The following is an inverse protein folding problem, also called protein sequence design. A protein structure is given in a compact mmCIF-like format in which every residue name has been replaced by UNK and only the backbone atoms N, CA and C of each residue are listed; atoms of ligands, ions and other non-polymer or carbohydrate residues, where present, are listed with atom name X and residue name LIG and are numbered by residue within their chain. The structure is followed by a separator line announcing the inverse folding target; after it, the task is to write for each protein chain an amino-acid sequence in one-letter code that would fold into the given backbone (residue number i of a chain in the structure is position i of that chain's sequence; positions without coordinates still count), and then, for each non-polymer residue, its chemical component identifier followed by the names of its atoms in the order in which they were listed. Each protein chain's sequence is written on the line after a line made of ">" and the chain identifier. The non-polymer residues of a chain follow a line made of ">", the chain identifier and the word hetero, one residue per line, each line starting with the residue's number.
data_IF_852121660404
#
_entry.id   IF_852121660404
#
_cell.length_a   1.000
_cell.length_b   1.000
_cell.length_c   1.000
_cell.angle_alpha   90.00
_cell.angle_beta   90.00
_cell.angle_gamma   90.00
#
_symmetry.space_group_name_H-M   'P 1'
#
loop_
_entity.id
_entity.type
_entity.pdbx_description
1 polymer ?
#
# COMPACT_ATOMS: atom_id res chain seq x y z
N UNK A 1 -28.28 11.86 7.98
CA UNK A 1 -27.36 12.66 8.11
C UNK A 1 -25.68 11.80 7.72
N UNK A 2 -25.38 11.43 6.49
CA UNK A 2 -24.36 9.88 6.16
C UNK A 2 -22.87 11.45 6.06
N UNK A 3 -21.92 10.21 6.13
CA UNK A 3 -20.59 10.47 5.50
C UNK A 3 -20.29 9.50 4.58
N UNK A 4 -19.85 9.95 3.76
CA UNK A 4 -19.21 9.14 2.68
C UNK A 4 -17.92 9.77 2.10
N UNK A 5 -16.84 8.78 2.05
CA UNK A 5 -15.70 8.83 1.20
C UNK A 5 -15.75 9.37 -0.21
N UNK A 6 -14.98 10.78 -0.16
CA UNK A 6 -15.06 10.77 -1.74
C UNK A 6 -13.85 10.02 -2.81
N UNK A 7 -14.08 10.31 -4.07
CA UNK A 7 -13.01 9.41 -4.89
C UNK A 7 -12.10 9.94 -4.94
N UNK A 8 -11.73 11.38 -4.74
CA UNK A 8 -10.28 12.20 -4.26
C UNK A 8 -9.62 11.51 -2.60
N UNK A 9 -10.58 10.86 -1.80
CA UNK A 9 -10.08 10.51 -0.80
C UNK A 9 -9.48 9.15 -0.78
N UNK A 10 -10.29 8.62 -1.47
CA UNK A 10 -9.44 6.96 -1.81
C UNK A 10 -7.88 6.93 -2.41
N UNK A 11 -6.69 6.65 -1.50
CA UNK A 11 -5.71 6.06 -1.81
C UNK A 11 -5.22 5.12 -2.71
N UNK A 12 -4.82 5.18 -3.63
CA UNK A 12 -4.75 3.87 -4.50
C UNK A 12 -3.11 4.07 -4.49
N UNK A 13 -2.29 5.14 -4.15
CA UNK A 13 -0.80 5.13 -4.12
C UNK A 13 -0.01 4.69 -3.64
N UNK A 14 -0.47 4.00 -2.67
CA UNK A 14 0.17 3.12 -1.72
C UNK A 14 0.13 1.54 -2.12
N UNK A 15 -1.27 1.15 -3.10
CA UNK A 15 -1.86 0.17 -3.47
C UNK A 15 -2.11 -0.51 -4.64
N UNK A 16 -1.49 0.76 -5.62
CA UNK A 16 -1.47 0.06 -6.81
C UNK A 16 0.54 0.01 -7.76
N UNK A 17 -0.20 -0.43 -8.54
CA UNK A 17 1.02 -0.34 -10.02
C UNK A 17 0.83 0.21 -11.22
N UNK A 18 1.38 1.12 -11.24
CA UNK A 18 0.87 1.96 -12.60
C UNK A 18 1.94 2.81 -13.47
N UNK A 19 1.73 2.42 -14.72
CA UNK A 19 3.03 2.86 -15.97
C UNK A 19 2.93 3.87 -16.68
N UNK A 20 3.51 4.92 -16.86
CA UNK A 20 3.15 5.88 -17.66
C UNK A 20 2.07 6.61 -17.32
N UNK A 21 1.85 6.92 -16.20
CA UNK A 21 0.85 8.11 -15.42
C UNK A 21 1.17 9.28 -15.78
N UNK A 22 -0.41 10.02 -15.69
CA UNK A 22 -0.37 11.52 -16.13
C UNK A 22 0.74 12.22 -15.07
N UNK A 23 0.95 13.58 -15.53
CA UNK A 23 1.89 14.31 -14.83
C UNK A 23 1.11 14.63 -13.74
N UNK A 24 -0.23 14.88 -13.19
CA UNK A 24 -0.55 15.10 -12.28
C UNK A 24 -1.19 14.27 -11.56
N UNK A 25 -0.65 12.98 -12.00
CA UNK A 25 -0.91 11.30 -10.99
C UNK A 25 0.40 11.54 -10.36
N UNK A 26 1.56 11.70 -10.66
CA UNK A 26 3.14 11.98 -10.38
C UNK A 26 3.17 12.93 -8.83
N UNK A 27 2.54 14.10 -8.54
CA UNK A 27 2.34 14.70 -8.14
C UNK A 27 1.86 14.15 -6.70
N UNK A 28 2.63 14.68 -5.57
CA UNK A 28 2.59 13.80 -4.36
C UNK A 28 0.84 14.17 -3.67
N UNK A 29 -0.14 13.32 -2.79
CA UNK A 29 -1.58 13.21 -3.02
C UNK A 29 -0.83 14.26 -1.32
N UNK A 30 -2.56 14.38 -0.71
CA UNK A 30 -2.50 14.61 0.29
C UNK A 30 -2.33 13.36 1.44
N UNK A 31 -1.38 14.54 2.11
CA UNK A 31 -0.32 13.23 3.48
C UNK A 31 0.66 12.40 2.64
N UNK A 32 1.28 12.76 1.13
CA UNK A 32 2.51 12.14 0.83
C UNK A 32 3.34 12.97 0.93
N UNK A 33 4.51 12.61 1.21
CA UNK A 33 5.45 13.22 1.29
C UNK A 33 6.87 12.46 0.71
N UNK A 34 7.44 13.61 -0.09
CA UNK A 34 8.71 13.16 -0.77
C UNK A 34 9.51 13.00 0.59
N UNK A 35 10.94 11.56 0.59
CA UNK A 35 11.48 11.17 1.97
C UNK A 35 13.18 11.71 0.63
N UNK A 36 13.14 11.31 -0.28
CA UNK A 36 14.37 11.30 -0.95
C UNK A 36 14.26 11.60 -2.52
N UNK A 37 15.33 12.01 -3.46
CA UNK A 37 15.33 11.64 -4.69
C UNK A 37 16.50 11.36 -5.14
N UNK A 38 16.54 10.40 -5.85
CA UNK A 38 17.82 10.38 -6.86
C UNK A 38 17.83 10.08 -7.94
N UNK A 39 18.61 11.18 -8.56
CA UNK A 39 18.93 11.24 -10.02
C UNK A 39 19.76 10.36 -10.41
N UNK A 40 19.93 10.22 -11.72
CA UNK A 40 20.53 9.11 -12.49
C UNK A 40 20.85 7.51 -12.14
N UNK A 41 19.23 7.48 -12.02
CA UNK A 41 18.57 5.70 -12.01
C UNK A 41 18.12 5.19 -13.28
N UNK A 42 18.69 4.10 -13.32
CA UNK A 42 18.34 3.60 -15.00
C UNK A 42 17.20 2.41 -14.42
N UNK A 43 16.31 2.11 -14.44
CA UNK A 43 15.16 1.46 -14.95
C UNK A 43 16.31 -0.07 -15.44
N UNK A 44 16.69 -0.88 -15.79
CA UNK A 44 17.44 -1.74 -15.75
C UNK A 44 16.44 -2.64 -16.69
N UNK A 45 15.17 -3.06 -15.50
CA UNK A 45 14.33 -3.79 -16.56
C UNK A 45 13.47 -3.78 -17.62
N UNK A 46 12.76 -2.63 -17.71
CA UNK A 46 11.70 -2.21 -18.49
C UNK A 46 12.70 -1.48 -19.62
N UNK A 47 13.39 -0.49 -19.17
CA UNK A 47 13.69 1.15 -19.88
C UNK A 47 15.45 0.77 -20.23
N UNK A 48 15.93 -0.67 -20.33
CA UNK A 48 17.23 -0.52 -19.69
C UNK A 48 18.42 0.43 -20.73
N UNK A 49 19.53 1.39 -20.21
CA UNK A 49 19.76 2.36 -21.19
C UNK A 49 18.91 3.29 -20.98
N UNK A 50 17.97 3.66 -20.29
CA UNK A 50 17.19 5.11 -20.45
C UNK A 50 17.55 5.60 -19.12
N UNK A 51 18.27 6.95 -18.34
CA UNK A 51 18.06 7.29 -17.54
C UNK A 51 16.92 7.82 -17.02
N UNK A 52 17.04 7.93 -15.74
CA UNK A 52 15.58 8.66 -15.03
C UNK A 52 16.11 8.84 -13.81
N UNK A 53 15.31 9.32 -13.25
CA UNK A 53 14.91 9.52 -11.53
C UNK A 53 13.80 9.38 -10.75
N UNK A 54 14.72 8.41 -9.43
CA UNK A 54 13.56 7.56 -8.42
C UNK A 54 13.51 8.33 -7.37
N UNK A 55 12.24 8.98 -7.11
CA UNK A 55 11.78 9.70 -6.01
C UNK A 55 11.01 8.76 -5.11
N UNK A 56 11.62 9.08 -4.11
CA UNK A 56 10.85 7.95 -2.71
C UNK A 56 9.94 8.94 -2.06
N UNK A 57 8.76 8.37 -1.78
CA UNK A 57 7.95 9.01 -1.08
C UNK A 57 7.54 7.86 0.33
N UNK A 58 6.48 7.93 1.18
CA UNK A 58 6.42 7.56 2.13
C UNK A 58 5.30 6.59 1.58
N UNK A 59 4.48 6.46 0.47
CA UNK A 59 3.44 5.53 0.05
C UNK A 59 4.24 4.76 -1.01
N UNK A 60 4.69 5.20 -1.54
CA UNK A 60 5.27 4.30 -3.30
C UNK A 60 7.07 5.51 -3.64
N UNK A 61 7.24 4.44 -4.24
CA UNK A 61 8.35 4.53 -5.68
C UNK A 61 7.92 5.18 -6.89
N UNK A 62 8.33 6.64 -7.08
CA UNK A 62 7.84 7.40 -8.74
C UNK A 62 9.49 6.95 -9.10
N UNK A 63 9.45 6.44 -10.62
CA UNK A 63 10.41 6.60 -11.27
C UNK A 63 10.13 7.50 -12.35
N UNK A 64 11.06 8.15 -13.16
CA UNK A 64 10.62 9.02 -14.64
C UNK A 64 12.00 8.97 -15.17
N UNK A 65 11.94 8.92 -16.57
CA UNK A 65 12.95 9.22 -17.72
C UNK A 65 12.99 10.60 -17.54
N UNK A 66 14.59 10.46 -17.77
CA UNK A 66 14.72 11.79 -18.04
C UNK A 66 14.90 12.28 -19.63
N UNK A 67 14.83 11.22 -20.25
CA UNK A 67 14.48 11.62 -21.87
C UNK A 67 12.87 11.71 -22.14
N UNK A 68 12.19 11.21 -21.28
CA UNK A 68 10.44 11.07 -22.04
C UNK A 68 9.88 11.05 -20.72
N UNK A 69 9.16 12.69 -20.93
CA UNK A 69 7.72 12.89 -19.82
C UNK A 69 6.78 12.14 -19.52
N UNK A 70 6.80 11.41 -20.51
CA UNK A 70 5.59 10.37 -20.86
C UNK A 70 6.17 8.98 -19.73
N UNK A 71 7.25 8.37 -20.30
CA UNK A 71 7.68 7.42 -19.63
C UNK A 71 7.92 7.65 -18.32
N UNK A 72 7.08 6.61 -17.09
CA UNK A 72 7.08 6.73 -15.78
C UNK A 72 6.43 5.26 -14.93
N UNK A 73 6.69 5.46 -13.68
CA UNK A 73 5.98 4.25 -12.91
C UNK A 73 6.14 4.56 -11.93
N UNK A 74 4.72 4.18 -11.18
CA UNK A 74 4.04 4.40 -9.85
C UNK A 74 4.37 3.07 -9.50
N UNK A 75 5.14 2.71 -7.80
CA UNK A 75 5.18 1.60 -7.53
C UNK A 75 4.76 1.57 -5.85
N UNK A 76 3.48 1.48 -5.48
CA UNK A 76 2.81 1.53 -3.97
C UNK A 76 4.02 0.32 -2.75
N UNK A 77 3.74 0.80 -1.87
CA UNK A 77 4.59 -0.24 -0.92
C UNK A 77 3.75 -1.15 -0.71
N UNK A 78 2.37 -1.07 -0.77
CA UNK A 78 1.28 -2.13 -0.58
C UNK A 78 1.57 -3.72 -1.62
N UNK A 79 1.97 -3.28 -2.43
CA UNK A 79 2.13 -4.19 -3.67
C UNK A 79 3.74 -5.03 -3.46
N UNK A 80 4.32 -4.38 -2.58
CA UNK A 80 5.99 -4.59 -2.65
C UNK A 80 6.10 -5.87 -1.58
N UNK A 81 6.61 -7.40 -2.26
CA UNK A 81 6.70 -8.25 -1.30
C UNK A 81 7.73 -8.25 -0.94
N UNK A 82 9.29 -7.87 -1.48
CA UNK A 82 10.49 -8.10 -1.19
C UNK A 82 11.49 -6.76 -2.02
N UNK A 83 12.49 -6.10 -0.93
CA UNK A 83 13.41 -5.81 -1.44
C UNK A 83 14.85 -5.94 -1.59
N UNK A 84 15.34 -6.27 -2.30
CA UNK A 84 16.97 -6.84 -2.29
C UNK A 84 17.54 -6.13 -3.05
N UNK A 85 19.22 -6.38 -2.72
CA UNK A 85 20.20 -5.89 -3.64
C UNK A 85 20.84 -6.66 -4.22
N UNK A 86 21.44 -6.86 -5.18
CA UNK A 86 21.45 -7.97 -6.53
C UNK A 86 22.71 -7.35 -7.45
N UNK A 87 23.62 -7.68 -8.01
CA UNK A 87 24.17 -7.40 -9.02
C UNK A 87 23.71 -7.67 -10.62
N UNK A 88 23.44 -6.65 -11.19
CA UNK A 88 22.77 -6.52 -12.41
C UNK A 88 23.20 -6.19 -13.64
N UNK A 89 23.63 -6.46 -14.84
CA UNK A 89 24.33 -6.00 -16.20
C UNK A 89 23.33 -4.40 -16.80
N UNK A 90 24.06 -3.47 -16.24
CA UNK A 90 23.47 -1.93 -16.72
C UNK A 90 23.84 -1.90 -18.01
N UNK A 91 23.28 -1.14 -19.27
CA UNK A 91 23.51 -0.74 -20.29
C UNK A 91 24.60 0.41 -20.21
N UNK A 92 24.15 0.86 -19.35
CA UNK A 92 25.08 2.63 -18.82
C UNK A 92 26.19 2.45 -18.33
N UNK A 93 26.33 1.23 -17.37
CA UNK A 93 27.52 0.44 -16.29
C UNK A 93 28.22 -0.65 -16.33
N UNK A 94 27.80 -1.67 -16.97
CA UNK A 94 27.92 -3.18 -17.09
C UNK A 94 27.58 -3.20 -16.03
N UNK A 95 28.28 -4.65 -15.10
CA UNK A 95 27.83 -5.01 -13.60
C UNK A 95 28.38 -4.03 -12.73
N UNK A 96 27.26 -4.06 -11.99
CA UNK A 96 26.57 -3.12 -11.04
C UNK A 96 26.10 -3.74 -9.50
N UNK A 97 26.09 -2.96 -8.68
CA UNK A 97 24.82 -3.02 -7.40
C UNK A 97 23.43 -2.59 -8.06
N UNK A 98 22.17 -3.27 -8.49
CA UNK A 98 21.43 -2.54 -8.17
C UNK A 98 20.24 -3.06 -7.39
N UNK A 99 19.07 -2.62 -7.46
CA UNK A 99 17.72 -2.34 -6.45
C UNK A 99 16.76 -3.41 -6.93
N UNK A 100 16.65 -4.78 -6.42
CA UNK A 100 15.92 -5.75 -6.84
C UNK A 100 14.33 -5.60 -6.33
N UNK A 101 12.97 -5.26 -6.86
CA UNK A 101 12.13 -4.86 -6.24
C UNK A 101 11.07 -5.89 -6.60
N UNK A 102 10.49 -7.08 -5.94
CA UNK A 102 9.25 -7.85 -6.34
C UNK A 102 8.05 -7.29 -6.09
N UNK A 103 7.55 -7.56 -6.57
CA UNK A 103 6.23 -6.96 -5.85
C UNK A 103 4.43 -8.01 -6.98
N UNK A 104 3.17 -7.91 -5.80
CA UNK A 104 2.25 -8.64 -6.35
C UNK A 104 1.48 -7.44 -6.50
N UNK A 105 0.44 -7.55 -7.70
CA UNK A 105 -0.38 -6.58 -7.70
C UNK A 105 -1.80 -7.24 -9.02
N UNK A 106 -2.64 -7.01 -8.57
CA UNK A 106 -3.78 -8.06 -9.30
C UNK A 106 -3.56 -8.91 -9.76
N UNK A 107 -3.04 -10.02 -8.53
CA UNK A 107 -2.67 -11.86 -8.81
C UNK A 107 -1.29 -11.83 -10.31
N UNK A 108 -0.33 -10.51 -9.83
CA UNK A 108 0.59 -10.66 -11.37
C UNK A 108 1.66 -10.30 -10.42
N UNK A 109 2.64 -11.14 -10.95
CA UNK A 109 4.39 -10.83 -9.96
C UNK A 109 4.69 -9.98 -11.13
N UNK A 110 5.63 -8.95 -10.31
CA UNK A 110 6.47 -7.56 -11.30
C UNK A 110 8.21 -7.75 -10.61
N UNK A 111 8.66 -7.64 -11.72
CA UNK A 111 9.76 -7.49 -11.19
C UNK A 111 10.41 -5.99 -11.78
N UNK A 112 10.83 -5.24 -10.57
CA UNK A 112 11.48 -3.80 -10.76
C UNK A 112 13.34 -4.19 -10.86
N UNK A 113 13.93 -3.44 -11.62
CA UNK A 113 15.42 -3.47 -11.26
C UNK A 113 16.18 -1.82 -11.34
N UNK A 114 16.45 -1.18 -10.59
CA UNK A 114 16.87 -0.09 -10.65
C UNK A 114 18.04 0.18 -10.37
N UNK A 115 19.17 0.98 -11.43
CA UNK A 115 20.78 1.08 -10.80
C UNK A 115 21.16 1.97 -10.93
N UNK A 116 21.72 2.78 -9.65
CA UNK A 116 22.31 3.94 -9.38
C UNK A 116 23.25 3.90 -10.26
N UNK A 117 23.60 5.24 -11.26
CA UNK A 117 24.43 5.57 -11.99
C UNK A 117 25.49 6.47 -11.54
N UNK A 118 25.56 6.85 -10.33
CA UNK A 118 26.49 7.05 -9.40
C UNK A 118 27.23 6.04 -8.55
N UNK A 119 28.62 6.26 -8.66
CA UNK A 119 29.40 5.54 -7.88
C UNK A 119 29.64 5.59 -6.79
N UNK A 120 30.05 4.34 -5.95
CA UNK A 120 29.86 4.22 -4.69
C UNK A 120 28.53 4.68 -3.81
N UNK A 121 27.30 5.19 -4.02
CA UNK A 121 26.21 5.30 -3.68
C UNK A 121 25.41 5.13 -2.84
N UNK A 122 25.52 4.53 -1.59
CA UNK A 122 24.43 3.29 -0.89
C UNK A 122 23.52 3.89 -0.43
N UNK A 123 23.07 5.07 -1.13
CA UNK A 123 21.73 5.95 -0.52
C UNK A 123 20.49 5.21 -0.87
N UNK A 124 20.32 4.75 -2.57
CA UNK A 124 19.15 4.27 -2.81
C UNK A 124 18.77 3.22 -2.17
N UNK A 125 19.50 2.22 -1.82
CA UNK A 125 19.55 0.75 -1.27
C UNK A 125 19.02 1.29 0.46
N UNK A 126 19.61 2.04 0.66
CA UNK A 126 19.59 2.08 2.62
C UNK A 126 18.06 2.87 2.52
N UNK A 127 17.63 4.02 1.99
CA UNK A 127 16.57 5.08 1.81
C UNK A 127 15.37 4.20 1.31
N UNK A 128 15.48 3.38 0.53
CA UNK A 128 14.54 2.44 0.06
C UNK A 128 14.18 1.71 1.27
N UNK A 129 14.88 1.00 1.25
CA UNK A 129 15.05 -0.44 2.70
C UNK A 129 14.26 0.08 3.91
N UNK A 130 14.64 1.12 4.34
CA UNK A 130 14.34 1.91 5.65
C UNK A 130 12.99 2.25 5.64
N UNK A 131 12.26 3.27 4.53
CA UNK A 131 11.47 3.42 4.39
C UNK A 131 10.04 2.66 4.54
N UNK A 132 10.67 1.76 3.63
CA UNK A 132 9.86 0.31 3.55
C UNK A 132 9.37 -0.32 4.37
N UNK A 133 10.57 -0.41 5.29
CA UNK A 133 10.27 -1.03 6.55
C UNK A 133 9.40 0.09 7.21
N UNK A 134 9.41 0.67 7.68
CA UNK A 134 9.03 1.95 8.05
C UNK A 134 7.31 1.59 7.68
N UNK A 135 6.66 1.33 6.69
CA UNK A 135 5.64 1.42 5.98
C UNK A 135 5.17 0.23 6.19
N UNK A 136 5.90 -1.24 6.50
CA UNK A 136 5.25 -2.54 6.86
C UNK A 136 4.80 -2.24 8.01
N UNK A 137 5.90 -1.72 9.36
CA UNK A 137 5.75 -1.87 10.96
C UNK A 137 4.32 -0.57 10.94
N UNK A 138 3.82 0.02 10.05
CA UNK A 138 2.65 1.07 10.03
C UNK A 138 1.64 1.30 9.90
N UNK A 139 1.02 -0.19 9.48
CA UNK A 139 0.03 -0.99 8.65
C UNK A 139 -1.53 -0.74 9.54
N UNK A 140 -1.59 -0.68 10.69
CA UNK A 140 -2.43 -0.07 11.72
C UNK A 140 -2.64 1.49 11.26
N UNK A 141 -2.49 2.31 10.87
CA UNK A 141 -3.14 3.65 10.18
C UNK A 141 -3.52 3.60 9.15
N UNK A 142 -3.81 2.67 8.37
CA UNK A 142 -4.18 2.32 6.75
C UNK A 142 -4.88 0.61 6.96
N UNK A 143 -4.78 -0.23 7.16
CA UNK A 143 -5.40 -1.31 7.10
C UNK A 143 -6.24 -1.67 8.55
N UNK A 144 -7.68 -1.85 7.75
CA UNK A 144 -8.42 -2.75 8.78
C UNK A 144 -7.81 -3.76 9.87
N UNK A 145 -8.28 -3.78 11.00
CA UNK A 145 -7.43 -4.99 11.93
C UNK A 145 -8.57 -5.72 12.56
N UNK A 146 -8.85 -6.82 12.07
CA UNK A 146 -9.88 -7.70 12.94
C UNK A 146 -8.62 -8.30 14.04
N UNK A 147 -9.62 -8.36 15.50
CA UNK A 147 -9.07 -9.42 16.21
C UNK A 147 -7.47 -9.09 16.37
N UNK A 148 -6.76 -7.57 16.31
CA UNK A 148 -5.65 -7.50 16.85
C UNK A 148 -5.40 -7.32 17.99
N UNK A 149 -4.01 -7.02 18.56
CA UNK A 149 -3.29 -6.88 20.00
C UNK A 149 -3.25 -5.15 20.08
N UNK A 150 -4.53 -5.03 19.95
CA UNK A 150 -4.39 -3.67 20.36
C UNK A 150 -5.28 -2.80 21.69
N UNK A 151 -5.64 -3.93 22.74
CA UNK A 151 -5.77 -3.30 23.74
C UNK A 151 -4.65 -4.18 25.14
N UNK A 152 -4.36 -3.11 26.19
CA UNK A 152 -3.55 -3.89 26.82
C UNK A 152 -3.74 -2.65 28.55
N UNK A 153 -4.06 -3.49 28.99
CA UNK A 153 -4.65 -3.08 30.73
C UNK A 153 -6.06 -2.43 30.26
N UNK A 154 -7.16 -3.19 29.62
CA UNK A 154 -8.46 -2.30 29.49
C UNK A 154 -8.16 -1.27 28.85
N UNK A 155 -7.27 -1.22 28.09
CA UNK A 155 -7.13 0.40 27.43
C UNK A 155 -6.14 0.78 26.18
N UNK A 156 -6.77 1.46 25.07
CA UNK A 156 -6.27 1.69 23.64
C UNK A 156 -4.48 1.75 23.57
N UNK A 157 -3.81 0.93 23.01
CA UNK A 157 -2.86 0.86 22.81
C UNK A 157 -2.47 1.89 21.86
N UNK A 158 -2.25 2.98 22.28
CA UNK A 158 -1.87 4.10 21.15
C UNK A 158 -0.76 3.94 19.83
N UNK A 159 -1.01 4.14 18.71
CA UNK A 159 0.27 4.40 17.78
C UNK A 159 0.80 5.59 17.86
N UNK A 160 2.27 6.01 17.57
CA UNK A 160 3.09 7.27 17.39
C UNK A 160 1.64 8.48 16.79
N UNK A 161 1.61 9.50 17.50
CA UNK A 161 0.96 10.51 16.96
C UNK A 161 -0.73 10.19 17.07
N UNK A 162 -0.70 8.80 17.78
CA UNK A 162 -2.49 8.60 17.83
C UNK A 162 -2.33 9.71 19.11
N UNK A 163 -4.18 9.99 19.03
CA UNK A 163 -4.48 10.45 20.20
C UNK A 163 -6.29 10.14 20.70
N UNK A 164 -6.55 9.83 21.67
CA UNK A 164 -8.42 9.66 21.78
C UNK A 164 -8.87 10.75 22.13
N UNK A 165 -10.01 10.78 21.33
CA UNK A 165 -10.86 12.54 21.16
C UNK A 165 -12.09 11.86 22.35
N UNK A 166 -12.65 10.93 22.08
CA UNK A 166 -13.61 9.90 22.87
C UNK A 166 -13.25 8.28 23.03
N UNK A 167 -13.94 8.03 24.33
CA UNK A 167 -13.89 7.07 24.60
C UNK A 167 -15.44 6.52 25.21
N UNK A 168 -16.03 5.70 24.31
CA UNK A 168 -17.61 5.32 25.22
C UNK A 168 -17.88 3.87 25.34
N UNK A 169 -18.03 3.55 26.46
CA UNK A 169 -18.13 2.26 27.29
C UNK A 169 -20.06 2.11 26.96
N UNK A 170 -20.30 0.58 26.72
CA UNK A 170 -20.92 0.04 26.67
C UNK A 170 -21.83 0.22 25.65
N UNK A 171 -20.96 0.06 24.46
CA UNK A 171 -21.20 -0.23 22.73
C UNK A 171 -21.71 -1.33 22.72
N UNK A 172 -22.81 -1.56 22.08
CA UNK A 172 -22.86 -2.81 21.79
C UNK A 172 -22.47 -2.75 20.33
N UNK A 173 -21.76 -3.79 19.34
CA UNK A 173 -21.84 -4.85 18.45
C UNK A 173 -22.93 -4.92 17.91
N UNK A 174 -23.16 -5.49 16.96
CA UNK A 174 -24.63 -5.50 16.41
C UNK A 174 -23.98 -7.01 15.04
N UNK A 175 -22.70 -7.31 14.66
CA UNK A 175 -22.56 -8.29 13.81
C UNK A 175 -22.46 -9.40 13.91
N UNK A 176 -23.30 -9.94 15.35
CA UNK A 176 -23.52 -11.38 15.88
C UNK A 176 -24.88 -11.53 16.36
N UNK A 177 -25.67 -12.27 16.00
CA UNK A 177 -26.83 -12.81 16.88
C UNK A 177 -26.96 -12.69 18.48
N UNK A 178 -25.79 -12.68 18.94
CA UNK A 178 -25.41 -12.18 20.47
C UNK A 178 -24.92 -10.88 20.49
N UNK A 179 -25.31 -10.20 20.40
CA UNK A 179 -24.84 -8.58 20.56
C UNK A 179 -23.52 -8.90 21.25
N UNK A 180 -22.57 -8.22 21.09
CA UNK A 180 -21.39 -7.95 22.44
C UNK A 180 -20.93 -6.74 22.64
N UNK A 181 -20.95 -6.67 24.28
CA UNK A 181 -21.19 -5.32 25.09
C UNK A 181 -19.74 -4.83 25.04
N UNK A 182 -19.27 -4.10 24.49
CA UNK A 182 -17.96 -3.21 24.58
C UNK A 182 -17.51 -1.75 25.00
N UNK A 183 -16.34 -1.28 24.51
CA UNK A 183 -15.81 -0.03 24.57
C UNK A 183 -15.38 0.83 23.40
N UNK A 184 -16.15 1.57 22.41
CA UNK A 184 -16.08 2.28 21.56
C UNK A 184 -14.61 3.51 21.86
N UNK A 185 -13.58 3.74 20.75
CA UNK A 185 -13.05 4.61 20.67
C UNK A 185 -12.61 5.12 19.23
N UNK A 186 -12.88 7.06 19.90
CA UNK A 186 -12.51 7.76 18.07
C UNK A 186 -11.16 8.44 19.16
N UNK A 187 -10.23 8.66 17.48
CA UNK A 187 -9.11 8.84 17.40
C UNK A 187 -8.74 9.56 16.73
N UNK A 188 -7.69 10.05 16.54
CA UNK A 188 -7.24 11.31 15.21
C UNK A 188 -7.18 10.33 13.69
N UNK A 189 -6.84 9.22 13.97
CA UNK A 189 -6.15 8.03 12.61
C UNK A 189 -7.69 7.01 12.48
N UNK A 190 -7.73 6.70 14.03
CA UNK A 190 -8.95 5.41 13.51
C UNK A 190 -10.14 5.54 14.33
N UNK A 191 -11.17 4.39 14.13
CA UNK A 191 -12.13 4.38 15.44
C UNK A 191 -11.98 2.78 15.62
N UNK A 192 -11.74 2.71 16.63
CA UNK A 192 -11.77 1.44 17.04
C UNK A 192 -12.71 0.84 18.85
N UNK A 193 -13.36 -0.09 18.48
CA UNK A 193 -14.17 -1.40 19.03
C UNK A 193 -13.39 -2.33 19.79
N UNK A 194 -13.88 -2.85 21.10
CA UNK A 194 -13.59 -4.15 21.87
C UNK A 194 -14.25 -4.49 22.07
N UNK A 195 -14.71 -5.56 22.83
CA UNK A 195 -15.59 -6.52 23.43
C UNK A 195 -14.72 -6.27 24.90
N UNK A 196 -15.90 -6.32 26.20
CA UNK A 196 -15.11 -6.03 27.76
C UNK A 196 -14.86 -7.66 27.85
N UNK A 197 -15.84 -8.65 27.60
CA UNK A 197 -15.26 -9.65 28.05
C UNK A 197 -14.29 -10.69 27.29
N UNK A 198 -13.89 -9.84 26.27
CA UNK A 198 -13.02 -11.34 25.11
C UNK A 198 -12.42 -9.46 24.13
N UNK A 199 -11.19 -9.34 25.30
CA UNK A 199 -10.65 -8.02 24.05
C UNK A 199 -9.88 -8.44 22.99
N UNK A 200 -9.23 -10.18 22.70
CA UNK A 200 -9.52 -10.05 21.45
C UNK A 200 -10.45 -10.02 20.34
N UNK A 201 -12.06 -9.89 20.54
CA UNK A 201 -12.94 -9.42 20.05
C UNK A 201 -12.94 -8.13 19.39
N UNK A 202 -11.95 -7.65 18.65
CA UNK A 202 -12.24 -6.34 18.30
C UNK A 202 -11.58 -5.77 17.08
N UNK A 203 -12.59 -4.60 16.89
CA UNK A 203 -12.13 -4.01 15.26
C UNK A 203 -11.81 -2.67 15.37
N UNK A 204 -10.59 -2.70 14.39
CA UNK A 204 -9.98 -1.09 14.23
C UNK A 204 -10.14 -0.74 13.18
N UNK A 205 -10.59 0.37 12.94
CA UNK A 205 -10.79 0.96 11.56
C UNK A 205 -10.54 2.18 11.07
N UNK A 206 -9.10 2.22 10.41
CA UNK A 206 -8.43 3.31 10.42
C UNK A 206 -9.48 4.47 9.06
N UNK A 207 -9.72 6.25 9.40
CA UNK A 207 -10.67 6.45 8.64
C UNK A 207 -10.06 6.01 7.15
N UNK A 208 -9.34 6.34 6.58
CA UNK A 208 -8.76 5.83 5.35
C UNK A 208 -9.44 4.56 4.63
N UNK A 209 -9.86 3.60 5.12
CA UNK A 209 -10.75 2.42 5.18
C UNK A 209 -12.12 2.67 5.59
N UNK A 210 -12.71 4.03 5.94
CA UNK A 210 -14.08 4.09 5.96
C UNK A 210 -14.80 5.18 4.42
N UNK A 211 -15.74 3.82 3.50
CA UNK A 211 -16.14 3.77 2.98
C UNK A 211 -17.68 4.69 3.13
N UNK A 212 -18.40 4.50 4.32
CA UNK A 212 -19.37 5.55 4.69
C UNK A 212 -19.47 4.96 5.74
N UNK A 213 -20.56 6.10 6.64
CA UNK A 213 -20.92 5.80 8.31
C UNK A 213 -22.18 6.66 8.36
N UNK A 214 -23.31 5.76 8.47
CA UNK A 214 -24.57 6.72 9.14
C UNK A 214 -25.40 5.65 9.99
N UNK A 215 -26.36 6.89 10.77
CA UNK A 215 -27.07 6.15 11.67
C UNK A 215 -28.34 5.35 10.91
N UNK A 216 -28.53 4.04 11.37
CA UNK A 216 -29.70 3.53 10.62
C UNK A 216 -30.59 2.16 11.67
N UNK A 217 -31.84 2.44 11.61
CA UNK A 217 -32.56 1.91 12.44
C UNK A 217 -32.33 0.15 12.32
N UNK A 218 -32.11 -0.44 13.63
CA UNK A 218 -31.94 -1.47 13.74
C UNK A 218 -33.12 -2.85 14.09
N UNK A 219 -33.05 -3.84 14.46
CA UNK A 219 -33.76 -4.42 15.13
C UNK A 219 -34.04 -4.48 17.22
N UNK A 220 -32.50 -3.88 17.24
CA UNK A 220 -32.41 -3.40 18.45
C UNK A 220 -32.85 -1.98 18.74
N UNK A 221 -32.91 -0.93 17.80
CA UNK A 221 -32.76 0.60 18.00
C UNK A 221 -32.26 1.02 16.76
N UNK A 222 -31.77 2.67 16.84
CA UNK A 222 -30.84 3.21 16.02
C UNK A 222 -29.33 2.93 16.41
N UNK A 223 -28.69 2.39 15.46
CA UNK A 223 -27.18 2.34 15.24
C UNK A 223 -26.37 2.84 14.34
N UNK A 224 -25.05 3.12 15.08
CA UNK A 224 -24.07 3.97 13.93
C UNK A 224 -23.39 2.05 12.93
N UNK A 225 -24.03 2.67 11.66
CA UNK A 225 -23.57 1.81 10.83
C UNK A 225 -22.23 2.39 9.96
N UNK A 226 -21.21 1.28 10.02
CA UNK A 226 -20.09 2.03 9.38
C UNK A 226 -19.55 0.81 8.09
N UNK A 227 -19.47 1.00 7.04
CA UNK A 227 -19.17 0.45 5.79
C UNK A 227 -17.71 0.95 5.80
N UNK A 228 -16.82 -0.21 5.29
CA UNK A 228 -15.32 0.20 4.75
C UNK A 228 -15.23 -0.37 3.51
N UNK A 229 -14.17 -0.21 2.54
CA UNK A 229 -13.72 -0.43 1.55
C UNK A 229 -13.84 -1.48 1.17
N UNK A 230 -13.74 -1.67 -0.18
CA UNK A 230 -13.99 -3.20 -0.73
C UNK A 230 -12.43 -3.94 -0.69
N UNK A 231 -11.62 -2.62 -0.88
CA UNK A 231 -10.18 -3.29 -0.38
C UNK A 231 -9.79 -3.52 0.71
N UNK A 232 -10.67 -3.66 1.75
CA UNK A 232 -10.43 -3.84 3.01
C UNK A 232 -11.38 -4.95 3.42
N UNK A 233 -12.02 -5.47 2.15
CA UNK A 233 -13.05 -6.68 2.89
C UNK A 233 -14.42 -6.24 2.39
N UNK A 234 -15.07 -4.75 2.52
CA UNK A 234 -16.34 -4.48 2.32
C UNK A 234 -16.84 -4.82 3.62
N UNK A 235 -16.64 -4.39 4.73
CA UNK A 235 -17.49 -4.88 6.25
C UNK A 235 -18.39 -4.03 6.03
N UNK A 236 -19.74 -4.34 6.67
CA UNK A 236 -20.63 -3.86 7.33
C UNK A 236 -20.96 -3.80 8.94
N UNK A 237 -20.18 -2.59 9.46
CA UNK A 237 -20.06 -2.66 10.85
C UNK A 237 -21.37 -2.08 11.78
N UNK A 238 -22.14 -2.93 12.29
CA UNK A 238 -23.24 -2.24 13.64
C UNK A 238 -23.11 -1.43 14.54
N UNK A 239 -23.13 -0.10 15.16
CA UNK A 239 -22.43 -0.01 16.55
C UNK A 239 -24.03 -0.09 17.41
N UNK A 240 -24.81 -0.36 18.57
CA UNK A 240 -25.57 0.25 19.12
C UNK A 240 -25.07 1.45 20.03
N UNK A 241 -25.83 2.86 20.68
CA UNK A 241 -25.34 3.40 21.79
C UNK A 241 -26.10 3.84 22.14
N UNK A 242 -26.56 3.63 23.84
CA UNK A 242 -27.09 4.56 24.75
C UNK A 242 -27.21 5.94 25.00
N UNK A 243 -27.43 6.24 25.26
CA UNK A 243 -29.20 6.74 24.78
C UNK A 243 -28.21 7.54 23.23
N UNK A 244 -29.42 7.70 22.94
CA UNK A 244 -29.25 7.41 20.91
C UNK A 244 -29.06 9.23 21.09
N UNK A 245 -29.16 10.20 22.10
CA UNK A 245 -28.09 11.19 21.93
C UNK A 245 -27.02 11.14 21.82
N UNK A 246 -26.08 10.36 22.47
CA UNK A 246 -24.77 9.90 22.35
C UNK A 246 -24.85 9.60 21.11
N UNK A 247 -25.09 8.63 20.41
CA UNK A 247 -25.19 7.62 19.66
C UNK A 247 -25.20 9.25 18.19
N UNK A 248 -26.09 10.11 17.98
CA UNK A 248 -25.73 11.63 17.43
C UNK A 248 -24.38 12.04 17.32
N UNK A 249 -23.87 12.37 18.57
CA UNK A 249 -23.03 13.18 18.79
C UNK A 249 -21.48 12.44 18.64
N UNK A 250 -21.35 11.36 18.49
CA UNK A 250 -20.56 10.05 18.35
C UNK A 250 -20.22 10.20 16.85
N UNK A 251 -21.41 9.69 16.17
CA UNK A 251 -21.08 9.92 14.68
C UNK A 251 -20.84 11.52 13.95
N UNK A 252 -21.53 12.28 14.64
CA UNK A 252 -20.87 14.09 14.46
C UNK A 252 -19.47 14.05 14.56
N UNK A 253 -19.05 13.31 15.42
CA UNK A 253 -17.43 13.16 15.88
C UNK A 253 -16.79 12.50 15.21
N UNK A 254 -17.28 11.59 14.89
CA UNK A 254 -16.63 10.97 13.57
C UNK A 254 -16.65 10.90 12.29
N UNK A 255 -17.78 11.68 12.01
CA UNK A 255 -17.66 12.82 10.95
C UNK A 255 -16.64 13.93 10.44
N UNK A 256 -16.48 14.46 11.56
CA UNK A 256 -16.13 15.46 11.75
C UNK A 256 -14.18 15.47 11.49
N UNK A 257 -13.86 13.97 12.07
CA UNK A 257 -12.28 13.98 12.23
C UNK A 257 -12.23 12.79 10.76
N UNK A 258 -13.22 11.95 10.82
CA UNK A 258 -12.99 11.57 9.37
C UNK A 258 -12.91 12.87 8.37
N UNK A 259 -13.58 13.99 8.45
CA UNK A 259 -13.15 14.76 7.05
C UNK A 259 -11.92 16.28 7.38
N UNK A 260 -11.58 16.21 8.76
CA UNK A 260 -10.37 16.44 8.89
C UNK A 260 -8.99 15.79 8.22
N UNK A 261 -9.01 14.21 8.57
CA UNK A 261 -8.29 13.23 8.36
C UNK A 261 -8.23 13.08 6.59
N UNK A 262 -9.17 13.54 6.31
CA UNK A 262 -9.35 13.37 4.62
C UNK A 262 -8.60 15.03 4.09
N UNK A 263 -7.96 15.91 5.01
CA UNK A 263 -7.41 16.89 4.31
C UNK A 263 -5.98 16.75 4.54
N UNK A 264 -5.55 16.49 5.84
CA UNK A 264 -4.12 15.94 6.33
C UNK A 264 -4.46 14.72 6.78
N UNK A 265 -4.05 13.23 5.86
CA UNK A 265 -4.16 12.47 6.01
C UNK A 265 -2.36 11.69 7.03
N UNK A 266 -2.60 11.30 8.29
CA UNK A 266 -1.68 10.65 8.70
C UNK A 266 -1.26 8.83 8.30
N UNK A 267 -0.33 9.08 7.52
CA UNK A 267 -0.56 7.56 7.10
C UNK A 267 0.54 6.98 8.43
N UNK A 268 1.28 7.15 9.24
CA UNK A 268 1.83 6.51 10.09
C UNK A 268 3.89 6.40 9.49
N UNK A 269 3.66 6.33 8.65
CA UNK A 269 5.06 6.01 7.76
C UNK A 269 6.16 7.57 8.33
N UNK A 270 7.07 7.20 9.04
CA UNK A 270 7.90 7.82 9.69
C UNK A 270 9.39 7.78 9.48
N UNK A 271 10.07 8.75 9.03
CA UNK A 271 11.41 8.07 8.13
C UNK A 271 12.30 9.62 8.80
N UNK A 272 13.15 9.43 9.48
CA UNK A 272 14.67 10.59 9.89
C UNK A 272 15.66 10.19 9.35
N UNK A 273 16.33 11.01 8.71
CA UNK A 273 17.84 10.35 8.43
C UNK A 273 18.74 10.82 9.40
N UNK A 274 19.13 10.18 10.04
CA UNK A 274 19.66 10.12 10.84
C UNK A 274 21.45 10.61 10.59
N UNK A 275 21.63 11.53 10.89
CA UNK A 275 22.68 12.44 10.30
C UNK A 275 22.39 13.22 9.51
N UNK A 276 22.54 14.17 9.91
CA UNK A 276 22.27 15.52 8.59
C UNK A 276 23.80 16.31 8.34
N UNK A 277 23.91 15.95 7.25
CA UNK A 277 24.88 16.98 6.82
C UNK A 277 24.22 17.76 5.56
N UNK A 278 24.08 19.14 6.24
CA UNK A 278 23.49 20.10 5.37
C UNK A 278 22.16 19.92 5.15
N UNK A 279 21.00 21.03 4.90
CA UNK A 279 19.80 21.74 4.97
C UNK A 279 18.98 20.70 3.49
N UNK A 280 18.01 20.32 4.25
CA UNK A 280 17.26 19.21 3.41
C UNK A 280 16.56 19.91 1.52
N UNK A 281 17.05 21.14 1.57
CA UNK A 281 16.81 21.66 0.17
C UNK A 281 17.85 21.65 -0.77
N UNK A 282 19.39 21.42 -0.20
CA UNK A 282 20.59 21.03 -1.26
C UNK A 282 20.66 19.47 -1.62
N UNK A 283 19.25 18.52 -0.41
CA UNK A 283 19.77 17.02 -0.80
C UNK A 283 18.73 16.41 -1.98
N UNK A 284 17.50 17.14 -2.37
CA UNK A 284 16.51 17.08 -2.78
C UNK A 284 16.98 17.70 -4.33
N UNK A 285 17.47 17.09 -4.91
CA UNK A 285 17.73 17.32 -6.52
C UNK A 285 16.73 17.76 -7.18
N UNK A 286 16.55 18.77 -7.39
CA UNK A 286 15.04 18.71 -8.76
C UNK A 286 14.93 17.88 -9.99
N UNK A 287 13.96 17.17 -10.27
CA UNK A 287 13.87 15.97 -11.50
C UNK A 287 14.34 17.04 -12.58
N UNK A 288 15.60 16.32 -13.31
CA UNK A 288 16.18 16.74 -14.18
C UNK A 288 15.99 16.08 -15.20
N UNK A 289 15.34 17.15 -16.74
CA UNK A 289 14.91 16.50 -17.65
C UNK A 289 15.93 17.02 -19.09
N UNK A 290 16.25 15.81 -19.96
CA UNK A 290 17.25 16.12 -20.78
C UNK A 290 16.82 16.87 -21.95
N UNK A 291 17.67 18.17 -22.35
CA UNK A 291 16.45 19.03 -23.25
C UNK A 291 17.33 18.38 -24.89
N UNK A 292 16.13 17.21 -25.19
CA UNK A 292 16.62 16.17 -26.50
C UNK A 292 15.20 16.45 -27.08
N UNK A 293 15.01 16.83 -28.21
CA UNK A 293 14.07 16.81 -28.96
C UNK A 293 13.42 14.79 -28.96
N UNK A 294 12.31 14.54 -28.64
CA UNK A 294 11.38 13.84 -28.52
C UNK A 294 11.19 13.52 -29.50
N UNK A 295 11.30 12.19 -30.26
CA UNK A 295 10.63 11.29 -31.41
C UNK A 295 9.93 10.54 -30.97
N UNK A 296 8.59 11.00 -31.49
CA UNK A 296 7.67 9.74 -31.11
C UNK A 296 7.48 8.59 -31.46
N UNK A 297 7.61 7.52 -30.53
CA UNK A 297 7.41 6.33 -30.74
C UNK A 297 6.10 5.24 -30.26
N UNK A 298 5.12 5.18 -30.43
CA UNK A 298 3.84 5.07 -30.95
C UNK A 298 4.00 3.80 -29.89
N UNK A 299 4.87 3.33 -28.82
CA UNK A 299 4.75 2.53 -28.07
C UNK A 299 3.54 1.94 -27.17
N UNK A 300 2.29 1.49 -27.42
CA UNK A 300 1.01 1.30 -26.87
C UNK A 300 1.87 0.77 -25.09
N UNK A 301 0.78 1.53 -24.16
CA UNK A 301 0.91 1.12 -22.73
C UNK A 301 1.03 -0.56 -22.29
N UNK A 302 0.07 -1.03 -22.77
CA UNK A 302 0.39 -2.78 -23.15
C UNK A 302 1.76 -2.96 -22.60
N UNK A 303 2.49 -2.83 -23.76
CA UNK A 303 3.88 -3.53 -23.79
C UNK A 303 4.66 -2.99 -22.62
N UNK A 304 4.49 -1.69 -22.23
CA UNK A 304 5.20 -1.56 -20.50
C UNK A 304 5.19 -2.27 -19.75
N UNK A 305 3.85 -2.79 -19.69
CA UNK A 305 3.53 -3.73 -18.33
C UNK A 305 4.29 -5.10 -18.70
N UNK A 306 4.08 -5.56 -20.00
CA UNK A 306 4.98 -6.89 -20.19
C UNK A 306 6.44 -7.06 -20.05
N UNK A 307 6.75 -6.13 -20.03
CA UNK A 307 8.58 -6.00 -19.72
C UNK A 307 8.71 -6.63 -18.25
N UNK A 308 7.95 -5.98 -17.33
CA UNK A 308 8.49 -6.14 -16.01
C UNK A 308 7.88 -7.74 -15.23
N UNK A 309 7.13 -8.72 -16.13
CA UNK A 309 6.98 -9.65 -15.56
C UNK A 309 8.05 -10.42 -14.77
N UNK A 310 7.80 -10.89 -14.22
CA UNK A 310 8.59 -11.56 -12.81
C UNK A 310 9.14 -13.52 -13.46
N UNK A 311 8.24 -13.86 -14.55
CA UNK A 311 9.05 -14.60 -15.14
C UNK A 311 8.47 -14.71 -16.67
N UNK A 312 9.67 -13.74 -17.09
CA UNK A 312 9.49 -13.47 -18.67
C UNK A 312 9.76 -15.33 -18.90
N UNK A 313 8.83 -16.29 -19.72
CA UNK A 313 9.00 -17.43 -20.79
C UNK A 313 9.28 -16.38 -22.12
N UNK A 314 10.51 -16.69 -22.61
CA UNK A 314 10.84 -15.65 -23.86
C UNK A 314 9.75 -16.05 -24.84
N UNK A 315 8.85 -16.92 -25.02
CA UNK A 315 7.75 -17.02 -25.88
C UNK A 315 6.46 -17.12 -25.31
N UNK A 316 6.23 -16.25 -24.48
CA UNK A 316 4.72 -15.87 -24.12
C UNK A 316 4.66 -14.63 -23.37
N UNK A 317 3.69 -13.96 -24.16
CA UNK A 317 3.89 -12.44 -23.80
C UNK A 317 2.45 -12.02 -22.84
N UNK A 318 1.31 -13.17 -22.53
CA UNK A 318 0.66 -13.52 -21.33
C UNK A 318 1.22 -13.32 -20.41
N UNK A 319 0.17 -12.91 -18.80
CA UNK A 319 0.80 -13.00 -17.89
C UNK A 319 0.69 -14.32 -17.37
N UNK A 320 1.84 -15.22 -16.53
CA UNK A 320 1.47 -16.43 -16.14
C UNK A 320 0.37 -16.15 -14.93
N UNK A 321 -1.00 -16.82 -15.59
CA UNK A 321 -1.69 -17.14 -14.45
C UNK A 321 -1.82 -18.34 -13.63
N UNK A 322 -1.75 -18.36 -12.35
CA UNK A 322 -1.45 -19.61 -11.27
C UNK A 322 -2.48 -20.07 -11.61
N UNK A 323 -2.48 -21.40 -12.33
CA UNK A 323 -3.46 -21.93 -11.77
C UNK A 323 -3.82 -22.54 -10.62
N UNK A 324 -5.41 -22.83 -10.92
CA UNK A 324 -5.92 -23.59 -9.63
C UNK A 324 -4.68 -24.63 -8.66
N UNK A 325 -4.94 -24.51 -7.35
CA UNK A 325 -3.93 -25.50 -6.71
C UNK A 325 -5.25 -26.77 -6.91
N UNK A 326 -4.23 -27.89 -7.35
CA UNK A 326 -4.70 -29.15 -7.07
C UNK A 326 -4.03 -30.09 -6.06
N UNK A 327 -4.45 -31.00 -5.45
CA UNK A 327 -4.08 -32.32 -4.56
C UNK A 327 -2.79 -33.12 -5.18
N UNK A 328 -1.59 -33.21 -5.48
CA UNK A 328 -1.31 -34.44 -6.01
C UNK A 328 -0.57 -35.45 -4.80
N UNK A 329 -1.32 -36.82 -4.92
CA UNK A 329 -1.36 -37.43 -4.19
C UNK A 329 0.03 -38.34 -4.85
N UNK A 330 0.92 -37.85 -5.42
CA UNK A 330 2.60 -38.55 -5.27
C UNK A 330 3.34 -38.09 -4.42
N UNK A 331 3.37 -36.97 -4.09
CA UNK A 331 4.12 -36.19 -3.17
C UNK A 331 3.11 -35.53 -1.61
N UNK A 332 1.92 -36.23 -1.84
CA UNK A 332 1.38 -35.39 -0.43
C UNK A 332 1.12 -33.72 -0.64
N UNK A 333 1.14 -32.83 -1.44
CA UNK A 333 0.98 -31.75 -1.18
C UNK A 333 0.29 -31.11 -1.96
N UNK A 334 -0.06 -30.13 -2.02
CA UNK A 334 -1.26 -28.83 -2.77
C UNK A 334 0.12 -28.10 -3.79
N UNK A 335 -0.04 -28.45 -4.95
CA UNK A 335 0.65 -28.45 -6.53
C UNK A 335 -0.08 -27.35 -7.22
N UNK A 336 0.16 -26.36 -8.18
CA UNK A 336 -0.20 -25.59 -9.29
C UNK A 336 -0.49 -26.49 -10.06
N UNK A 337 -1.89 -26.69 -10.61
CA UNK A 337 -2.44 -27.79 -11.70
C UNK A 337 -1.13 -27.60 -12.76
N UNK A 338 -1.12 -29.06 -12.85
CA UNK A 338 -0.17 -29.40 -14.53
C UNK A 338 -0.38 -28.93 -15.93
N UNK A 339 -0.13 -28.85 -16.35
CA UNK A 339 -0.62 -28.38 -18.38
C UNK A 339 -0.76 -30.08 -18.19
N UNK A 340 -1.55 -29.89 -19.38
CA UNK A 340 -2.55 -30.98 -19.76
C UNK A 340 -1.55 -31.90 -21.06
N UNK A 341 -1.48 -33.26 -20.44
CA UNK A 341 -0.54 -34.56 -20.91
C UNK A 341 0.89 -34.10 -20.65
N UNK A 342 1.05 -33.49 -19.01
CA UNK A 342 2.62 -33.37 -18.22
C UNK A 342 2.52 -34.19 -17.10
N UNK A 343 3.11 -35.14 -16.91
CA UNK A 343 2.93 -35.59 -15.25
C UNK A 343 3.98 -35.01 -14.57
N UNK A 344 4.11 -34.95 -13.36
CA UNK A 344 4.90 -34.49 -12.38
C UNK A 344 6.70 -35.26 -12.73
N UNK A 345 6.35 -36.61 -12.67
CA UNK A 345 7.45 -37.39 -13.10
C UNK A 345 8.63 -36.69 -14.42
N UNK A 346 8.04 -35.87 -15.45
CA UNK A 346 8.23 -35.63 -16.49
C UNK A 346 9.05 -34.26 -16.42
N UNK A 347 8.48 -33.58 -15.27
CA UNK A 347 8.98 -32.01 -14.77
C UNK A 347 10.19 -32.18 -13.89
N UNK A 348 10.44 -33.68 -13.22
CA UNK A 348 11.74 -33.96 -12.47
C UNK A 348 12.44 -34.06 -12.80
N UNK A 349 12.53 -35.45 -14.10
CA UNK A 349 13.54 -35.74 -14.67
C UNK A 349 13.94 -35.06 -15.71
N UNK A 350 15.31 -34.39 -15.94
CA UNK A 350 15.90 -34.12 -16.75
C UNK A 350 16.64 -35.17 -17.83
N UNK A 351 15.86 -35.13 -19.08
CA UNK A 351 16.90 -36.13 -20.40
C UNK A 351 17.78 -35.08 -21.10
#
# INVERSE_FOLDING_TARGET
>A
MELAATPEGITWQDREIRFDIAASSMELRKGEVAIDSINSVEDTKGNNGDRGSLEITNLRLLWASHRSTRTNLSIGYNCVQSVKIRTATSKLRGSTQALYIMTKYSNSRFEFIFTSLVKASPRLFTTVQAVFRSYETTKLYRDLKLRGAIIQDKELRLLPHEQVYTKVPGVWNLSSDQGNLGTFFVTNVRVVWHANLAENFNVSMPYMQIKSARIRNSKFGPALVIETSVSSGGYVLGFRVDPEGKLTELFKEIKSLHTVFSVNPIYGVEYSMEEKPASIEFLKQPRKIDDIEIVEDQSSSIDAFAAYYAVANKNQVLPRVDRAPTYCKDIGLAIEGLPDGISLADLWCVT
#
